data_IF_326115041015
#
_entry.id   IF_326115041015
#
_cell.length_a   1.000
_cell.length_b   1.000
_cell.length_c   1.000
_cell.angle_alpha   90.00
_cell.angle_beta   90.00
_cell.angle_gamma   90.00
#
_symmetry.space_group_name_H-M   'P 1'
#
loop_
_entity.id
_entity.type
_entity.pdbx_description
1 polymer ?
#
# COMPACT_ATOMS: atom_id res chain seq x y z
N UNK A 1 -14.20 22.92 12.83
CA UNK A 1 -13.27 22.75 12.46
C UNK A 1 -12.93 24.29 11.93
N UNK A 2 -11.71 25.19 12.58
CA UNK A 2 -11.79 26.72 11.67
C UNK A 2 -11.58 26.38 10.04
N UNK A 3 -12.61 26.73 8.98
CA UNK A 3 -11.86 27.13 7.48
C UNK A 3 -10.92 28.09 7.54
N UNK A 4 -9.68 28.18 7.52
CA UNK A 4 -8.67 28.82 7.08
C UNK A 4 -8.91 28.95 5.50
N UNK A 5 -9.31 30.35 5.08
CA UNK A 5 -9.35 30.85 3.44
C UNK A 5 -8.37 30.78 2.90
N UNK A 6 -7.46 29.75 2.46
CA UNK A 6 -6.49 30.35 2.10
C UNK A 6 -6.95 29.62 0.55
N UNK A 7 -6.99 30.52 -0.33
CA UNK A 7 -7.21 30.74 -1.70
C UNK A 7 -6.94 29.34 -1.73
N UNK A 8 -7.46 28.42 -2.54
CA UNK A 8 -6.86 26.90 -2.76
C UNK A 8 -7.25 27.28 -4.48
N UNK A 9 -6.42 26.35 -5.09
CA UNK A 9 -6.55 26.13 -6.92
C UNK A 9 -7.85 25.22 -6.57
N UNK A 10 -8.70 25.47 -7.98
CA UNK A 10 -9.74 24.79 -8.34
C UNK A 10 -9.15 23.65 -8.60
N UNK A 11 -10.10 22.32 -8.10
CA UNK A 11 -9.79 21.19 -8.98
C UNK A 11 -10.62 21.60 -10.47
N UNK A 12 -8.91 21.30 -11.68
CA UNK A 12 -10.12 21.26 -13.07
C UNK A 12 -11.01 20.32 -13.12
N UNK A 13 -11.88 20.91 -14.13
CA UNK A 13 -12.87 19.99 -14.55
C UNK A 13 -12.42 18.79 -15.73
N UNK A 14 -11.27 19.02 -16.04
CA UNK A 14 -10.66 17.59 -16.59
C UNK A 14 -8.73 18.25 -16.58
N UNK A 15 -8.13 16.92 -16.36
CA UNK A 15 -7.00 16.93 -16.19
C UNK A 15 -6.42 16.37 -18.00
N UNK A 16 -5.71 17.14 -18.68
CA UNK A 16 -5.29 16.55 -19.52
C UNK A 16 -4.57 14.92 -20.13
N UNK A 17 -3.96 15.14 -19.00
CA UNK A 17 -3.18 13.50 -18.63
C UNK A 17 -3.72 12.90 -17.09
N UNK A 18 -2.96 11.54 -17.30
CA UNK A 18 -2.98 11.22 -15.67
C UNK A 18 -2.03 11.79 -15.05
N UNK A 19 -0.48 11.63 -15.62
CA UNK A 19 0.51 12.93 -14.87
C UNK A 19 0.16 14.06 -14.59
N UNK A 20 -0.05 15.22 -15.00
CA UNK A 20 -1.09 15.78 -14.84
C UNK A 20 -1.54 16.04 -13.61
N UNK A 21 -2.89 15.17 -13.57
CA UNK A 21 -3.25 14.71 -12.37
C UNK A 21 -2.44 14.56 -10.86
N UNK A 22 -1.91 13.32 -11.64
CA UNK A 22 -0.52 13.21 -10.39
C UNK A 22 -0.01 14.47 -9.64
N UNK A 23 0.72 15.63 -10.66
CA UNK A 23 1.27 16.44 -10.15
C UNK A 23 0.76 17.49 -9.61
N UNK A 24 -0.73 17.76 -9.99
CA UNK A 24 -2.05 18.18 -8.62
C UNK A 24 -1.93 18.07 -7.76
N UNK A 25 -2.17 16.69 -6.84
CA UNK A 25 -2.43 16.20 -6.21
C UNK A 25 -1.30 15.86 -5.38
N UNK A 26 0.14 15.80 -6.05
CA UNK A 26 1.39 15.93 -5.14
C UNK A 26 1.73 17.30 -4.39
N UNK A 27 0.97 18.38 -4.63
CA UNK A 27 1.21 19.40 -3.68
C UNK A 27 -0.16 19.93 -2.97
N UNK A 28 -1.35 19.15 -3.33
CA UNK A 28 -2.78 19.08 -3.01
C UNK A 28 -3.38 18.14 -2.04
N UNK A 29 -3.50 18.62 -0.75
CA UNK A 29 -4.46 17.13 -0.28
C UNK A 29 -5.72 17.19 -0.17
N UNK A 30 -6.39 15.87 -0.97
CA UNK A 30 -7.54 15.36 -1.00
C UNK A 30 -8.80 15.99 -0.20
N UNK A 31 -8.52 15.95 1.04
CA UNK A 31 -9.01 16.58 2.24
C UNK A 31 -9.50 17.80 2.04
N UNK A 32 -8.61 18.40 1.49
CA UNK A 32 -9.05 20.21 1.49
C UNK A 32 -10.14 19.91 0.44
N UNK A 33 -10.52 19.48 -0.13
CA UNK A 33 -11.24 19.63 -1.23
C UNK A 33 -12.49 18.56 -1.04
N UNK A 34 -12.65 18.28 0.27
CA UNK A 34 -13.73 16.87 0.16
C UNK A 34 -15.19 17.25 -0.29
N UNK A 35 -15.93 18.86 0.03
CA UNK A 35 -17.19 19.30 -0.08
C UNK A 35 -17.33 19.42 -1.80
N UNK A 36 -15.82 19.54 -2.60
CA UNK A 36 -16.47 19.73 -4.28
C UNK A 36 -15.66 18.27 -4.78
N UNK A 37 -15.55 17.23 -4.02
CA UNK A 37 -15.77 15.45 -4.80
C UNK A 37 -17.04 14.82 -4.38
N UNK A 38 -17.26 13.88 -5.75
CA UNK A 38 -18.50 13.30 -5.50
C UNK A 38 -18.26 11.80 -4.99
N UNK A 39 -19.66 10.93 -4.55
CA UNK A 39 -19.02 9.58 -4.08
C UNK A 39 -18.78 8.87 -5.40
N UNK A 40 -18.08 7.54 -5.38
CA UNK A 40 -17.68 7.15 -6.71
C UNK A 40 -17.72 5.54 -6.56
N UNK A 41 -18.56 4.98 -7.32
CA UNK A 41 -18.56 3.55 -7.00
C UNK A 41 -17.27 2.66 -8.12
N UNK A 42 -17.01 2.20 -8.04
CA UNK A 42 -15.71 0.92 -8.25
C UNK A 42 -15.83 -0.41 -7.93
N UNK A 43 -15.53 -1.34 -8.82
CA UNK A 43 -15.48 -2.82 -8.83
C UNK A 43 -13.92 -3.16 -8.29
N UNK A 44 -13.62 -3.84 -7.06
CA UNK A 44 -12.08 -3.97 -6.62
C UNK A 44 -12.05 -5.62 -6.56
N UNK A 45 -11.15 -5.88 -7.53
CA UNK A 45 -11.18 -7.66 -7.41
C UNK A 45 -9.59 -7.96 -6.92
N UNK A 46 -9.60 -8.19 -5.62
CA UNK A 46 -8.74 -8.76 -4.84
C UNK A 46 -8.43 -10.37 -4.93
N UNK A 47 -7.49 -9.97 -6.01
CA UNK A 47 -7.35 -11.84 -6.07
C UNK A 47 -6.43 -12.44 -5.07
N UNK A 48 -5.63 -11.85 -4.49
CA UNK A 48 -4.74 -12.35 -3.70
C UNK A 48 -4.87 -12.05 -1.96
N UNK A 49 -5.06 -12.75 -1.23
CA UNK A 49 -4.96 -12.50 0.46
C UNK A 49 -3.51 -12.36 0.28
N UNK A 50 -3.02 -11.65 1.59
CA UNK A 50 -1.76 -11.47 2.29
C UNK A 50 -2.01 -11.83 3.70
N UNK A 51 -1.57 -12.33 4.46
CA UNK A 51 -1.64 -12.44 6.10
C UNK A 51 0.03 -11.52 6.01
N UNK A 52 -0.20 -10.70 6.93
CA UNK A 52 0.87 -10.21 7.42
C UNK A 52 0.87 -10.17 9.03
N UNK A 53 2.20 -10.89 9.24
CA UNK A 53 2.94 -11.07 10.32
C UNK A 53 4.25 -10.21 11.09
N UNK A 54 4.00 -9.31 11.67
CA UNK A 54 4.98 -9.10 12.66
C UNK A 54 6.17 -9.78 12.60
N UNK A 55 7.27 -9.69 12.23
CA UNK A 55 8.68 -9.89 12.95
C UNK A 55 9.64 -9.73 14.00
N UNK A 56 10.14 -9.92 14.63
CA UNK A 56 11.26 -8.99 15.40
C UNK A 56 12.45 -8.69 14.46
N UNK A 57 12.64 -7.67 14.21
CA UNK A 57 13.95 -6.44 13.57
C UNK A 57 15.32 -7.41 13.28
N UNK A 58 15.37 -8.45 14.12
CA UNK A 58 16.92 -9.43 14.04
C UNK A 58 16.06 -10.51 13.32
N UNK A 59 15.41 -11.27 13.53
CA UNK A 59 14.86 -12.26 12.80
C UNK A 59 14.45 -12.42 11.10
N UNK A 60 13.72 -10.98 10.84
CA UNK A 60 13.83 -10.25 9.72
C UNK A 60 14.81 -10.46 8.93
N UNK A 61 16.05 -9.76 9.41
CA UNK A 61 17.47 -9.75 8.93
C UNK A 61 17.88 -11.19 8.23
N UNK A 62 17.85 -11.74 9.37
CA UNK A 62 18.49 -13.50 9.19
C UNK A 62 17.46 -13.90 8.07
N UNK A 63 16.51 -14.02 7.92
CA UNK A 63 15.41 -14.53 7.02
C UNK A 63 15.78 -13.72 5.95
N UNK A 64 16.05 -12.69 5.86
CA UNK A 64 16.45 -11.92 4.30
C UNK A 64 17.29 -12.38 4.27
N UNK A 65 18.44 -12.77 4.58
CA UNK A 65 19.69 -13.18 4.27
C UNK A 65 19.96 -14.30 4.03
N UNK A 66 19.22 -15.48 4.42
CA UNK A 66 18.94 -16.81 4.59
C UNK A 66 18.47 -17.34 2.91
N UNK A 67 17.15 -16.06 2.74
CA UNK A 67 16.82 -15.99 1.48
C UNK A 67 17.28 -15.57 0.25
N UNK A 68 17.99 -14.39 0.44
CA UNK A 68 19.08 -14.37 -0.03
C UNK A 68 20.13 -14.98 -1.00
N UNK A 69 20.62 -16.29 0.19
CA UNK A 69 21.77 -17.09 -0.24
C UNK A 69 20.94 -18.15 -1.00
N UNK A 70 19.82 -18.52 -0.96
CA UNK A 70 19.46 -19.33 -1.83
C UNK A 70 18.54 -19.16 -2.81
N UNK A 71 18.53 -17.54 -3.22
CA UNK A 71 18.13 -16.92 -4.91
C UNK A 71 16.70 -16.80 -4.67
N UNK A 72 15.92 -17.00 -3.66
CA UNK A 72 14.59 -16.90 -2.74
C UNK A 72 13.91 -15.87 -2.57
N UNK A 73 12.92 -15.16 -2.34
CA UNK A 73 12.40 -14.39 -1.38
C UNK A 73 12.16 -14.40 -0.19
N UNK A 74 12.38 -13.78 0.77
CA UNK A 74 12.03 -13.85 1.85
C UNK A 74 10.43 -14.64 2.76
N UNK A 75 9.75 -14.14 1.98
CA UNK A 75 8.11 -14.67 1.58
C UNK A 75 8.19 -15.88 1.25
N UNK A 76 8.75 -16.60 0.68
CA UNK A 76 8.85 -17.84 -0.17
C UNK A 76 9.71 -18.71 0.96
N UNK A 77 10.43 -18.43 1.31
CA UNK A 77 11.38 -18.68 2.80
C UNK A 77 10.81 -19.11 3.95
N UNK A 78 9.76 -17.98 4.54
CA UNK A 78 8.80 -18.17 5.30
C UNK A 78 7.50 -19.08 5.25
N UNK A 79 7.38 -18.81 4.09
CA UNK A 79 6.25 -19.99 4.00
C UNK A 79 6.63 -21.15 3.55
N UNK A 80 7.47 -21.47 3.08
CA UNK A 80 7.86 -23.13 3.30
C UNK A 80 8.69 -23.41 4.58
N UNK A 81 9.07 -23.08 5.29
CA UNK A 81 9.33 -23.06 7.00
C UNK A 81 7.94 -23.37 7.64
N UNK A 82 7.11 -22.44 7.52
CA UNK A 82 6.01 -22.17 8.17
C UNK A 82 5.58 -23.93 7.99
N UNK A 83 5.35 -24.45 6.67
CA UNK A 83 4.66 -25.14 6.41
C UNK A 83 5.00 -26.49 6.75
N UNK A 84 6.03 -26.96 7.05
CA UNK A 84 7.20 -27.81 7.48
C UNK A 84 6.61 -27.76 8.86
N UNK A 85 6.93 -26.84 9.29
CA UNK A 85 6.43 -26.72 11.09
C UNK A 85 4.65 -27.22 11.10
N UNK A 86 4.03 -26.53 10.62
CA UNK A 86 2.34 -26.98 10.67
C UNK A 86 2.63 -27.94 10.41
N UNK A 87 3.13 -28.93 9.69
CA UNK A 87 2.90 -30.18 9.18
C UNK A 87 3.56 -31.15 10.19
N UNK A 88 4.60 -30.54 10.97
CA UNK A 88 5.31 -31.40 12.31
C UNK A 88 4.11 -31.32 13.50
N UNK A 89 3.67 -30.52 13.69
CA UNK A 89 2.62 -29.76 14.93
C UNK A 89 0.93 -30.81 14.44
N UNK A 90 1.22 -31.49 13.65
CA UNK A 90 -0.23 -32.41 13.18
C UNK A 90 -0.19 -33.86 13.78
#
# INVERSE_FOLDING_TARGET
MPKNSLKRDPIPEHFKSIEEAGEFWDSHDLADYWDSTSEAHFDVNIQRRVFLAALEPQLAKKLTAFAQKQGISTETLINVWLSEKAREAT
#
